data_IF_788921894371
#
_entry.id   IF_788921894371
#
_cell.length_a   1.000
_cell.length_b   1.000
_cell.length_c   1.000
_cell.angle_alpha   90.00
_cell.angle_beta   90.00
_cell.angle_gamma   90.00
#
_symmetry.space_group_name_H-M   'P 1'
#
loop_
_entity.id
_entity.type
_entity.pdbx_description
1 polymer ?
#
# COMPACT_ATOMS: atom_id res chain seq x y z
N UNK A 1 24.67 -18.03 59.29
CA UNK A 1 25.03 -17.29 58.10
C UNK A 1 25.18 -18.40 57.34
N UNK A 2 24.33 -18.23 56.07
CA UNK A 2 24.37 -18.98 54.78
C UNK A 2 23.70 -18.13 53.60
N UNK A 3 25.05 -17.25 53.34
CA UNK A 3 24.76 -16.12 51.61
C UNK A 3 24.35 -17.27 50.84
N UNK A 4 23.22 -18.04 50.36
CA UNK A 4 23.48 -18.47 49.15
C UNK A 4 22.89 -17.42 48.31
N UNK A 5 23.77 -16.95 47.40
CA UNK A 5 24.11 -16.08 46.27
C UNK A 5 23.73 -16.84 45.09
N UNK A 6 22.79 -17.13 44.41
CA UNK A 6 22.74 -17.82 43.16
C UNK A 6 23.42 -17.12 41.74
N UNK A 7 23.67 -18.31 41.31
CA UNK A 7 24.60 -18.01 40.39
C UNK A 7 23.76 -17.49 39.16
N UNK A 8 24.51 -16.21 38.38
CA UNK A 8 23.86 -15.62 37.17
C UNK A 8 23.54 -16.64 36.35
N UNK A 9 21.98 -16.33 36.09
CA UNK A 9 21.25 -17.04 35.26
C UNK A 9 21.92 -17.09 33.83
N UNK A 10 22.12 -17.74 33.20
CA UNK A 10 22.93 -17.28 31.91
C UNK A 10 21.75 -16.57 30.75
N UNK A 11 21.79 -15.51 30.47
CA UNK A 11 20.74 -14.87 29.98
C UNK A 11 21.01 -15.36 28.36
N UNK A 12 19.76 -15.87 28.34
CA UNK A 12 19.63 -16.35 26.67
C UNK A 12 20.14 -15.05 25.61
N UNK A 13 20.95 -15.29 24.38
CA UNK A 13 21.26 -14.92 23.47
C UNK A 13 20.29 -14.12 23.38
N UNK A 14 20.43 -12.66 22.87
CA UNK A 14 19.37 -12.39 22.35
C UNK A 14 19.26 -11.95 20.77
N UNK A 15 20.52 -12.19 20.17
CA UNK A 15 20.79 -12.62 18.89
C UNK A 15 20.67 -14.19 18.79
N UNK A 16 19.26 -14.03 17.84
CA UNK A 16 19.14 -15.55 17.65
C UNK A 16 20.11 -16.10 16.62
N UNK A 17 20.01 -17.52 16.72
CA UNK A 17 20.63 -19.02 16.14
C UNK A 17 20.66 -18.53 14.39
N UNK A 18 19.45 -17.74 14.21
CA UNK A 18 19.12 -17.81 12.51
C UNK A 18 19.77 -16.39 12.51
N UNK A 19 20.01 -15.44 13.08
CA UNK A 19 20.46 -14.05 12.78
C UNK A 19 22.04 -14.02 12.45
N UNK A 20 22.95 -15.74 13.31
CA UNK A 20 23.80 -16.11 13.52
C UNK A 20 24.58 -16.34 12.10
N UNK A 21 23.66 -17.36 11.60
CA UNK A 21 23.45 -18.25 10.58
C UNK A 21 23.66 -17.28 9.11
N UNK A 22 23.05 -16.37 9.44
CA UNK A 22 22.77 -15.31 7.83
C UNK A 22 23.96 -14.60 8.34
N UNK A 23 24.24 -13.88 9.15
CA UNK A 23 25.65 -13.21 9.11
C UNK A 23 26.68 -14.01 9.04
N UNK A 24 26.89 -14.96 9.37
CA UNK A 24 28.10 -16.31 9.29
C UNK A 24 28.13 -16.35 7.30
N UNK A 25 26.76 -16.51 6.81
CA UNK A 25 26.90 -16.86 5.38
C UNK A 25 27.49 -15.18 4.88
N UNK A 26 27.10 -14.44 5.04
CA UNK A 26 26.86 -13.17 4.42
C UNK A 26 29.04 -12.93 4.60
N UNK A 27 29.54 -13.30 5.84
CA UNK A 27 30.98 -13.38 5.85
C UNK A 27 31.36 -14.16 4.91
N UNK A 28 31.11 -15.50 4.73
CA UNK A 28 31.57 -16.14 3.79
C UNK A 28 31.57 -15.76 2.07
N UNK A 29 30.33 -14.86 2.02
CA UNK A 29 30.23 -13.98 0.68
C UNK A 29 31.01 -13.17 0.53
N UNK A 30 31.80 -12.71 1.35
CA UNK A 30 32.43 -11.18 1.47
C UNK A 30 33.72 -11.83 0.07
N UNK A 31 33.88 -10.80 -0.75
CA UNK A 31 34.93 -10.35 -1.74
C UNK A 31 36.58 -11.25 -0.97
N UNK A 32 36.37 -10.27 0.20
CA UNK A 32 38.07 -9.95 1.42
C UNK A 32 37.36 -11.03 2.35
N UNK A 33 38.19 -11.75 2.52
CA UNK A 33 38.50 -12.66 4.07
C UNK A 33 37.78 -11.61 5.60
N UNK A 34 37.37 -12.20 6.34
CA UNK A 34 37.21 -11.63 7.25
C UNK A 34 38.10 -10.46 7.59
N UNK A 35 39.50 -11.32 7.97
CA UNK A 35 40.51 -10.34 8.87
C UNK A 35 41.02 -9.79 7.92
N UNK A 36 40.46 -9.29 6.50
CA UNK A 36 41.10 -8.28 5.45
C UNK A 36 42.38 -8.22 5.25
N UNK A 37 42.92 -6.95 5.10
CA UNK A 37 44.45 -6.28 5.50
C UNK A 37 45.25 -7.03 6.38
N UNK A 38 44.71 -7.51 7.67
CA UNK A 38 45.48 -8.08 8.74
C UNK A 38 45.99 -9.71 8.24
N UNK A 39 46.06 -10.22 9.12
CA UNK A 39 46.26 -12.01 9.60
C UNK A 39 45.62 -12.38 10.35
N UNK A 40 44.72 -13.70 10.24
CA UNK A 40 43.89 -14.35 11.55
C UNK A 40 44.40 -13.80 12.71
N UNK A 41 45.77 -14.51 12.95
CA UNK A 41 45.96 -14.19 14.53
C UNK A 41 46.15 -12.51 15.03
N UNK A 42 46.58 -11.42 14.40
CA UNK A 42 46.79 -10.26 14.53
C UNK A 42 45.07 -9.90 14.61
N UNK A 43 44.09 -10.27 14.02
CA UNK A 43 42.79 -9.80 13.98
C UNK A 43 42.26 -10.19 15.29
N UNK A 44 42.31 -11.53 15.84
CA UNK A 44 42.00 -12.29 16.88
C UNK A 44 42.57 -12.03 17.96
N UNK A 45 43.67 -11.31 18.17
CA UNK A 45 44.40 -10.97 19.72
C UNK A 45 43.71 -9.36 20.40
N UNK A 46 43.04 -9.10 19.40
CA UNK A 46 42.15 -7.68 20.07
C UNK A 46 41.03 -8.24 20.76
N UNK A 47 40.27 -9.31 20.01
CA UNK A 47 38.96 -9.58 20.73
C UNK A 47 39.54 -11.10 22.12
N UNK A 48 40.61 -11.54 21.90
CA UNK A 48 40.64 -13.09 23.00
C UNK A 48 42.00 -12.92 22.91
N UNK A 49 41.99 -12.96 23.94
CA UNK A 49 43.77 -13.41 24.64
C UNK A 49 43.95 -15.26 24.34
N UNK A 50 45.02 -15.13 23.01
CA UNK A 50 45.60 -16.01 22.51
C UNK A 50 46.72 -16.58 23.15
N UNK A 51 47.31 -16.14 23.77
CA UNK A 51 48.37 -16.49 25.33
C UNK A 51 47.77 -17.79 26.25
N UNK A 52 46.41 -17.40 26.70
CA UNK A 52 45.79 -18.51 27.38
C UNK A 52 46.47 -20.15 26.78
N UNK A 53 46.06 -21.42 27.40
CA UNK A 53 46.32 -22.80 27.14
C UNK A 53 44.95 -22.95 26.20
N UNK A 54 45.38 -23.74 25.08
CA UNK A 54 44.40 -24.00 24.69
C UNK A 54 43.71 -25.34 25.13
N UNK A 55 42.56 -26.07 24.89
CA UNK A 55 41.72 -27.03 25.55
C UNK A 55 42.69 -28.32 25.97
N UNK A 56 42.04 -29.09 26.81
CA UNK A 56 43.17 -29.90 28.14
C UNK A 56 43.70 -31.03 27.24
N UNK A 57 43.30 -31.23 25.42
CA UNK A 57 43.86 -32.39 25.04
C UNK A 57 45.01 -32.08 24.09
N UNK A 58 45.01 -30.45 24.02
CA UNK A 58 46.25 -29.75 22.55
C UNK A 58 47.79 -30.27 23.73
N UNK A 59 48.44 -30.38 22.42
CA UNK A 59 49.83 -30.25 22.99
C UNK A 59 50.59 -29.12 22.93
N UNK A 60 50.17 -28.03 22.71
CA UNK A 60 50.47 -26.66 22.05
C UNK A 60 50.55 -25.90 23.13
N UNK A 61 51.25 -24.97 23.85
CA UNK A 61 51.33 -24.15 24.73
C UNK A 61 50.17 -23.00 24.83
N UNK A 62 50.07 -22.87 23.89
CA UNK A 62 48.90 -21.35 23.68
C UNK A 62 47.80 -21.84 22.31
N UNK A 63 46.45 -20.93 22.87
CA UNK A 63 45.61 -20.95 20.93
C UNK A 63 46.46 -20.71 19.82
N UNK A 64 47.18 -19.37 20.22
CA UNK A 64 47.96 -18.82 19.42
C UNK A 64 48.92 -19.72 18.81
N UNK A 65 49.22 -20.79 19.44
CA UNK A 65 50.19 -21.93 18.87
C UNK A 65 49.32 -22.47 18.02
N UNK A 66 48.14 -23.13 18.68
CA UNK A 66 47.46 -23.93 18.31
C UNK A 66 46.60 -23.54 16.82
N UNK A 67 46.65 -22.19 16.29
CA UNK A 67 46.13 -21.22 15.01
C UNK A 67 47.05 -21.35 14.45
N UNK A 68 48.98 -21.19 14.73
CA UNK A 68 49.43 -20.85 13.82
C UNK A 68 50.07 -22.73 12.82
N UNK A 69 49.51 -23.27 14.15
CA UNK A 69 49.93 -24.80 13.54
C UNK A 69 48.83 -25.39 12.59
N UNK A 70 47.29 -24.86 12.50
CA UNK A 70 46.79 -25.33 12.17
C UNK A 70 46.60 -24.58 10.63
N UNK A 71 46.28 -23.41 11.17
CA UNK A 71 46.49 -22.01 9.53
C UNK A 71 47.94 -22.19 8.95
N UNK A 72 48.83 -22.26 9.12
CA UNK A 72 49.78 -21.56 8.24
C UNK A 72 50.79 -22.87 7.87
N UNK A 73 51.06 -23.94 9.12
CA UNK A 73 52.57 -25.13 9.40
C UNK A 73 51.41 -26.03 8.49
N UNK A 74 50.32 -26.90 8.97
CA UNK A 74 49.32 -28.00 7.98
C UNK A 74 48.20 -27.91 7.16
N UNK A 75 48.11 -26.14 6.81
CA UNK A 75 46.89 -25.92 6.12
C UNK A 75 45.87 -26.83 6.27
N UNK A 76 44.98 -27.47 7.33
CA UNK A 76 44.54 -28.17 7.71
C UNK A 76 42.74 -27.93 8.21
N UNK A 77 42.44 -26.38 8.17
CA UNK A 77 41.73 -25.88 8.54
C UNK A 77 40.76 -25.09 7.23
N UNK A 78 39.48 -24.80 7.21
CA UNK A 78 39.06 -24.38 6.25
C UNK A 78 39.14 -22.45 6.27
N UNK A 79 39.29 -21.52 5.45
CA UNK A 79 38.78 -20.27 6.12
C UNK A 79 37.93 -19.65 7.14
N UNK A 80 36.71 -20.10 6.96
CA UNK A 80 35.91 -20.46 7.73
C UNK A 80 35.27 -20.79 9.29
N UNK A 81 36.65 -21.70 9.73
CA UNK A 81 36.73 -22.54 10.61
C UNK A 81 36.59 -21.72 12.24
N UNK A 82 36.73 -20.34 11.97
CA UNK A 82 36.15 -19.43 13.29
C UNK A 82 34.84 -19.73 13.57
N UNK A 83 34.08 -19.94 12.56
CA UNK A 83 32.69 -19.99 12.94
C UNK A 83 32.27 -21.09 13.65
N UNK A 84 32.89 -22.14 13.60
CA UNK A 84 32.84 -23.65 14.23
C UNK A 84 33.50 -23.64 15.44
N UNK A 85 34.63 -22.64 15.04
CA UNK A 85 35.05 -23.26 17.08
C UNK A 85 34.32 -22.33 18.09
N UNK A 86 33.97 -23.50 19.00
CA UNK A 86 33.81 -23.54 20.38
C UNK A 86 34.29 -22.32 21.16
N UNK A 87 35.78 -22.30 20.92
CA UNK A 87 36.61 -21.22 21.76
C UNK A 87 36.15 -20.04 22.14
N UNK A 88 35.99 -19.42 20.24
CA UNK A 88 35.85 -18.20 19.86
C UNK A 88 34.09 -17.99 20.33
N UNK A 89 33.17 -18.61 20.86
CA UNK A 89 31.79 -18.02 21.00
C UNK A 89 31.12 -17.68 19.95
N UNK A 90 31.54 -17.52 18.83
CA UNK A 90 30.65 -16.93 17.53
C UNK A 90 29.40 -17.40 17.61
N UNK A 91 29.31 -18.79 17.55
CA UNK A 91 27.64 -19.26 17.70
C UNK A 91 27.06 -19.12 18.54
N UNK A 92 27.57 -19.57 20.15
CA UNK A 92 26.62 -20.10 21.07
C UNK A 92 26.79 -19.59 21.88
N UNK A 93 28.27 -18.50 21.90
CA UNK A 93 28.62 -17.54 22.89
C UNK A 93 27.68 -16.30 23.21
N UNK A 94 27.93 -15.25 24.16
CA UNK A 94 27.58 -14.17 24.77
C UNK A 94 27.54 -13.45 23.02
N UNK A 95 26.20 -12.41 23.11
CA UNK A 95 25.94 -11.31 21.83
C UNK A 95 27.29 -10.57 21.85
N UNK A 96 27.62 -10.14 22.98
CA UNK A 96 28.93 -9.19 23.19
C UNK A 96 29.77 -9.32 22.06
N UNK A 97 30.50 -10.84 22.13
CA UNK A 97 31.54 -11.35 21.55
C UNK A 97 31.31 -11.31 19.78
N UNK A 98 30.42 -11.98 19.23
CA UNK A 98 29.46 -11.68 17.82
C UNK A 98 29.71 -10.29 17.32
N UNK A 99 29.52 -9.26 18.39
CA UNK A 99 28.99 -8.13 18.21
C UNK A 99 30.43 -7.09 17.87
N UNK A 100 31.23 -7.30 18.76
CA UNK A 100 32.94 -7.31 19.05
C UNK A 100 33.69 -7.45 18.22
N UNK A 101 33.11 -9.03 17.28
CA UNK A 101 33.77 -9.43 16.30
C UNK A 101 33.28 -8.79 14.78
N UNK A 102 32.08 -8.18 14.82
CA UNK A 102 31.41 -7.78 13.31
C UNK A 102 31.99 -6.26 13.92
N UNK A 103 32.19 -5.39 14.91
CA UNK A 103 32.73 -4.27 14.79
C UNK A 103 34.58 -4.24 14.72
N UNK A 104 35.10 -5.40 14.64
CA UNK A 104 36.33 -5.42 13.94
C UNK A 104 36.53 -5.93 12.56
N UNK A 105 35.53 -6.83 12.25
CA UNK A 105 35.44 -7.02 10.94
C UNK A 105 35.51 -5.81 10.07
N UNK A 106 34.93 -4.80 10.57
CA UNK A 106 34.01 -3.48 9.95
C UNK A 106 35.59 -2.49 9.69
N UNK A 107 36.19 -2.41 11.16
CA UNK A 107 37.31 -2.02 11.34
C UNK A 107 38.44 -1.11 10.08
N UNK A 108 38.58 0.31 10.13
CA UNK A 108 39.38 0.89 9.49
C UNK A 108 41.25 0.20 9.16
N UNK A 109 41.49 -0.94 9.84
CA UNK A 109 42.49 -1.14 9.94
C UNK A 109 42.46 -3.00 9.45
N UNK A 110 41.01 -3.70 9.15
CA UNK A 110 40.55 -4.92 8.34
C UNK A 110 40.48 -4.53 6.75
N UNK A 111 39.16 -3.17 6.91
CA UNK A 111 38.60 -2.92 5.73
C UNK A 111 39.28 -1.08 5.49
N UNK A 112 39.96 -0.81 4.58
CA UNK A 112 40.75 0.32 4.65
C UNK A 112 39.57 1.06 3.42
N UNK A 113 39.05 1.22 2.83
CA UNK A 113 38.07 1.29 2.06
C UNK A 113 36.75 2.05 2.65
N UNK A 114 36.46 3.09 2.81
CA UNK A 114 35.13 3.41 3.95
C UNK A 114 33.68 3.28 2.84
N UNK A 115 33.77 3.02 1.78
CA UNK A 115 32.57 2.88 0.89
C UNK A 115 32.51 0.88 1.43
N UNK A 116 33.90 0.56 1.01
CA UNK A 116 33.19 -1.34 1.70
C UNK A 116 32.80 -1.03 2.99
N UNK A 117 33.31 -0.47 4.16
CA UNK A 117 33.36 -0.67 5.34
C UNK A 117 31.44 -0.09 5.69
N UNK A 118 31.33 0.87 4.90
CA UNK A 118 30.07 1.01 5.29
C UNK A 118 28.90 0.26 4.31
N UNK A 119 29.31 -0.35 3.45
CA UNK A 119 28.31 -0.87 2.80
C UNK A 119 28.24 -2.58 3.41
N UNK A 120 29.16 -2.85 4.31
CA UNK A 120 29.25 -4.28 5.38
C UNK A 120 28.35 -3.41 6.34
N UNK A 121 28.97 -2.85 6.81
CA UNK A 121 27.81 -1.55 8.23
C UNK A 121 26.50 -1.85 7.76
N UNK A 122 26.06 -1.12 6.40
CA UNK A 122 24.60 -1.69 5.56
C UNK A 122 24.14 -2.58 6.29
N UNK A 123 24.69 -3.87 5.61
CA UNK A 123 23.89 -4.99 5.31
C UNK A 123 24.03 -5.80 6.53
N UNK A 124 25.01 -5.39 7.69
CA UNK A 124 25.43 -6.34 8.72
C UNK A 124 24.49 -5.43 9.71
N UNK A 125 23.86 -4.10 9.43
CA UNK A 125 22.62 -3.93 10.69
C UNK A 125 21.12 -4.43 9.87
N UNK A 126 21.25 -4.84 8.37
CA UNK A 126 20.11 -4.85 7.93
C UNK A 126 19.85 -6.83 8.94
N UNK A 127 20.94 -7.10 9.05
CA UNK A 127 20.83 -8.31 9.67
C UNK A 127 20.48 -8.76 11.02
N UNK A 128 21.02 -7.56 11.73
CA UNK A 128 20.91 -7.55 12.91
C UNK A 128 19.64 -6.94 13.63
N UNK A 129 19.20 -5.70 12.85
CA UNK A 129 17.76 -5.55 13.24
C UNK A 129 16.88 -5.88 13.94
N UNK A 130 16.61 -7.50 13.06
CA UNK A 130 15.67 -7.79 13.88
C UNK A 130 15.27 -8.47 15.39
N UNK A 131 16.66 -8.50 15.53
CA UNK A 131 16.94 -8.66 17.10
C UNK A 131 17.54 -7.62 17.99
N UNK A 132 17.31 -6.45 17.41
CA UNK A 132 17.33 -4.85 18.17
C UNK A 132 18.90 -4.88 18.28
N UNK A 133 19.73 -5.28 17.22
CA UNK A 133 21.28 -4.83 17.69
C UNK A 133 21.09 -3.74 16.07
N UNK A 134 22.46 -3.08 15.86
CA UNK A 134 23.29 -2.39 14.98
C UNK A 134 24.24 -1.75 15.67
N UNK A 135 25.39 -1.43 14.51
CA UNK A 135 26.45 -0.96 14.05
C UNK A 135 26.18 0.62 14.28
N UNK A 136 26.65 1.21 14.82
CA UNK A 136 26.76 3.05 14.67
C UNK A 136 27.96 3.13 14.82
N UNK A 137 28.52 4.60 13.64
CA UNK A 137 29.36 5.13 14.22
C UNK A 137 30.15 6.16 15.74
N UNK A 138 31.31 5.92 16.03
CA UNK A 138 31.04 6.61 17.27
C UNK A 138 32.25 7.43 17.49
N UNK A 139 33.21 7.30 16.57
CA UNK A 139 34.47 8.02 16.42
C UNK A 139 35.10 7.90 15.18
N UNK A 140 35.76 8.96 14.91
CA UNK A 140 36.69 8.36 13.25
C UNK A 140 38.21 9.14 13.84
N UNK A 141 38.60 7.15 13.22
CA UNK A 141 40.53 7.51 12.99
C UNK A 141 41.07 8.18 11.87
N UNK A 142 41.51 8.97 11.31
CA UNK A 142 42.41 9.70 10.07
C UNK A 142 41.47 9.92 8.97
N UNK A 143 40.42 10.33 9.71
CA UNK A 143 38.77 10.31 8.74
C UNK A 143 38.28 9.23 8.59
N UNK A 144 38.53 7.77 9.17
CA UNK A 144 37.49 6.48 8.48
C UNK A 144 36.78 6.52 10.30
N UNK A 145 35.74 6.44 9.53
CA UNK A 145 34.26 5.86 11.23
C UNK A 145 34.58 4.64 11.56
N UNK A 146 34.76 4.40 13.25
CA UNK A 146 34.65 3.84 14.35
C UNK A 146 33.41 3.48 14.45
N UNK A 147 33.42 2.24 14.52
CA UNK A 147 31.93 1.55 14.77
C UNK A 147 31.14 0.89 16.37
N UNK A 148 30.21 0.93 16.89
CA UNK A 148 30.02 0.43 17.99
C UNK A 148 29.19 -0.47 18.01
N UNK A 149 28.64 -1.48 18.45
CA UNK A 149 27.45 -2.58 18.95
C UNK A 149 26.22 -1.39 19.61
N UNK A 150 25.06 -0.97 19.35
CA UNK A 150 23.98 -0.18 19.94
C UNK A 150 23.01 -0.70 19.97
N UNK A 151 21.94 -0.99 21.00
CA UNK A 151 20.87 -0.87 21.04
C UNK A 151 19.69 -0.32 20.29
N UNK A 152 18.92 -0.65 19.07
CA UNK A 152 18.13 -0.44 18.00
C UNK A 152 16.78 -0.68 18.42
N UNK A 153 15.55 0.23 18.25
CA UNK A 153 14.54 -0.48 18.28
C UNK A 153 14.29 -2.07 17.17
N UNK A 154 13.78 -3.22 17.86
CA UNK A 154 14.18 -4.03 17.05
C UNK A 154 12.73 -4.01 16.02
N UNK A 155 12.85 -3.66 14.77
CA UNK A 155 12.47 -3.59 13.90
C UNK A 155 11.31 -4.61 13.35
N UNK A 156 10.99 -5.56 14.49
CA UNK A 156 9.96 -6.73 14.51
C UNK A 156 11.26 -7.92 13.48
N UNK A 157 10.40 -9.40 13.67
CA UNK A 157 10.74 -9.69 12.49
C UNK A 157 10.41 -9.92 11.04
N UNK A 158 11.56 -9.10 10.45
CA UNK A 158 11.39 -8.35 8.78
C UNK A 158 12.60 -9.43 8.09
N UNK A 159 11.87 -10.57 7.33
CA UNK A 159 12.11 -11.27 6.69
C UNK A 159 12.45 -10.27 4.93
N UNK A 160 13.81 -9.62 4.63
CA UNK A 160 13.21 -8.83 3.76
C UNK A 160 12.86 -9.76 2.60
N UNK A 161 12.11 -9.98 2.26
CA UNK A 161 11.57 -10.83 0.85
C UNK A 161 11.41 -9.39 -0.32
N UNK A 162 11.96 -9.59 -1.44
CA UNK A 162 11.74 -8.82 -2.75
C UNK A 162 10.19 -8.84 -2.82
N UNK A 163 9.56 -8.31 -2.61
CA UNK A 163 7.86 -7.94 -3.20
C UNK A 163 8.22 -7.99 -4.65
N UNK A 164 7.72 -9.04 -5.63
CA UNK A 164 6.67 -8.65 -6.99
C UNK A 164 5.33 -8.28 -6.61
N UNK A 165 5.62 -7.91 -7.94
CA UNK A 165 3.63 -7.22 -7.92
C UNK A 165 2.93 -7.74 -7.59
N UNK A 166 2.72 -8.97 -8.28
CA UNK A 166 1.91 -10.18 -7.82
C UNK A 166 2.20 -11.05 -7.01
N UNK A 167 2.72 -11.04 -5.61
CA UNK A 167 3.33 -11.88 -4.91
C UNK A 167 2.38 -11.92 -3.79
N UNK A 168 1.08 -12.27 -3.63
CA UNK A 168 0.09 -12.45 -2.85
C UNK A 168 0.56 -12.77 -1.27
N UNK A 169 1.20 -13.99 -1.76
CA UNK A 169 1.57 -14.73 -0.47
C UNK A 169 2.85 -13.81 0.56
N UNK A 170 3.41 -12.81 -0.20
CA UNK A 170 4.76 -12.08 0.42
C UNK A 170 3.68 -11.06 1.01
N UNK A 171 2.95 -10.12 0.22
CA UNK A 171 2.20 -8.85 0.84
C UNK A 171 1.18 -9.52 1.97
N UNK A 172 0.80 -10.83 2.24
CA UNK A 172 0.31 -11.67 3.06
C UNK A 172 1.00 -11.41 4.23
N UNK A 173 2.77 -11.82 4.46
CA UNK A 173 3.36 -11.71 5.42
C UNK A 173 3.42 -10.05 5.54
N UNK A 174 3.97 -8.78 5.01
CA UNK A 174 3.77 -7.91 5.21
C UNK A 174 2.37 -7.31 6.04
N UNK A 175 1.08 -7.82 5.91
CA UNK A 175 0.13 -7.44 6.52
C UNK A 175 0.16 -8.04 8.47
N UNK A 176 0.70 -9.67 7.98
CA UNK A 176 1.73 -10.15 9.62
C UNK A 176 2.25 -9.12 10.49
N UNK A 177 3.27 -8.75 9.57
CA UNK A 177 4.09 -8.10 10.09
C UNK A 177 3.25 -6.28 10.53
N UNK A 178 2.58 -5.67 9.64
CA UNK A 178 1.88 -4.69 10.51
C UNK A 178 1.08 -5.07 11.09
N UNK A 179 0.19 -6.50 11.13
CA UNK A 179 -0.35 -6.77 12.43
C UNK A 179 0.54 -6.56 13.58
N UNK A 180 1.46 -7.75 13.84
CA UNK A 180 2.44 -7.60 14.92
C UNK A 180 2.72 -6.62 15.43
N UNK A 181 3.09 -5.26 14.12
CA UNK A 181 3.75 -4.18 15.13
C UNK A 181 2.51 -3.18 15.79
N UNK A 182 1.51 -3.49 14.75
CA UNK A 182 -0.08 -2.94 15.67
C UNK A 182 -0.59 -3.49 17.21
N UNK A 183 0.32 -4.43 17.03
CA UNK A 183 -0.61 -5.50 18.26
C UNK A 183 0.58 -4.89 19.63
N UNK A 184 1.51 -4.58 19.24
CA UNK A 184 2.84 -4.64 20.27
C UNK A 184 2.63 -2.75 20.87
N UNK A 185 2.27 -2.36 19.76
CA UNK A 185 1.90 -0.70 19.98
C UNK A 185 0.33 -0.89 21.11
N UNK A 186 -0.53 -1.74 21.46
CA UNK A 186 -1.68 -1.58 21.82
C UNK A 186 -2.70 -1.15 21.09
N UNK A 187 -2.65 -1.12 19.75
CA UNK A 187 -3.55 -0.20 18.74
C UNK A 187 -4.52 -1.67 17.99
N UNK A 188 -5.57 -2.00 19.30
CA UNK A 188 -6.73 -2.73 18.66
C UNK A 188 -7.56 -2.54 17.78
N UNK A 189 -8.09 -1.23 17.57
CA UNK A 189 -8.61 -1.04 16.17
C UNK A 189 -7.71 -1.13 15.21
N UNK A 190 -6.69 -0.83 15.22
CA UNK A 190 -5.95 -0.85 13.41
C UNK A 190 -5.84 -2.45 13.60
N UNK A 191 -5.16 -2.38 15.14
CA UNK A 191 -5.20 -4.56 14.27
C UNK A 191 -6.09 -5.47 13.69
N UNK A 192 -7.30 -5.11 14.50
CA UNK A 192 -8.27 -5.90 14.57
C UNK A 192 -8.81 -5.96 13.07
N UNK A 193 -8.46 -4.57 12.37
CA UNK A 193 -8.92 -3.86 10.99
C UNK A 193 -8.39 -5.13 9.88
N UNK A 194 -7.02 -5.48 10.56
CA UNK A 194 -6.24 -6.31 9.46
C UNK A 194 -6.77 -7.81 9.79
N UNK A 195 -7.15 -8.64 10.37
CA UNK A 195 -7.39 -10.05 10.75
C UNK A 195 -8.03 -10.54 9.34
N UNK A 196 -8.77 -9.55 8.68
CA UNK A 196 -9.90 -10.27 7.78
C UNK A 196 -9.65 -9.61 6.45
N UNK A 197 -8.38 -8.72 6.39
CA UNK A 197 -8.03 -7.85 5.21
C UNK A 197 -6.89 -8.42 4.55
N UNK A 198 -6.96 -8.15 3.21
CA UNK A 198 -6.53 -8.95 2.01
C UNK A 198 -5.60 -7.47 1.55
N UNK A 199 -4.13 -7.15 1.47
CA UNK A 199 -3.55 -6.30 0.79
C UNK A 199 -2.97 -6.56 -0.69
N UNK A 200 -3.41 -5.73 -1.45
CA UNK A 200 -2.77 -5.82 -2.93
C UNK A 200 -2.27 -4.39 -3.34
N UNK A 201 -1.17 -4.57 -3.83
CA UNK A 201 -0.23 -3.40 -4.70
C UNK A 201 -1.03 -3.12 -6.07
N UNK A 202 -1.89 -1.99 -6.57
CA UNK A 202 -2.38 -1.80 -7.85
C UNK A 202 -1.11 -0.66 -8.35
N UNK A 203 -0.90 -1.06 -9.32
CA UNK A 203 -0.36 0.04 -9.97
C UNK A 203 -1.39 1.47 -10.63
N UNK A 204 -0.79 2.70 -9.79
CA UNK A 204 -1.88 3.64 -10.31
C UNK A 204 -2.37 3.16 -11.61
N UNK A 205 -3.80 3.10 -11.69
CA UNK A 205 -4.62 2.68 -12.78
C UNK A 205 -4.98 3.51 -13.93
N UNK A 206 -3.89 3.32 -14.33
CA UNK A 206 -3.59 4.50 -16.13
C UNK A 206 -3.81 5.73 -15.68
N UNK A 207 -3.17 6.45 -14.51
CA UNK A 207 -3.67 8.01 -14.47
C UNK A 207 -2.38 8.49 -14.39
N UNK A 208 -1.40 8.54 -15.02
CA UNK A 208 0.27 8.87 -14.58
C UNK A 208 0.22 10.45 -14.00
N UNK A 209 0.41 9.97 -12.41
CA UNK A 209 0.36 10.99 -11.46
C UNK A 209 2.01 11.88 -11.21
N UNK A 210 2.54 12.41 -12.36
CA UNK A 210 4.11 12.97 -12.01
C UNK A 210 3.98 13.61 -10.73
N UNK A 211 4.86 13.64 -10.18
CA UNK A 211 5.72 14.32 -9.46
C UNK A 211 6.82 15.41 -9.99
N UNK A 212 6.96 16.67 -9.29
CA UNK A 212 7.77 17.21 -9.74
C UNK A 212 9.28 16.87 -8.60
N UNK A 213 9.88 16.34 -10.03
CA UNK A 213 11.12 16.55 -9.31
C UNK A 213 11.85 14.66 -9.33
N UNK A 214 10.75 13.71 -9.45
CA UNK A 214 11.16 12.35 -10.03
C UNK A 214 11.44 11.74 -11.52
N UNK A 215 11.92 12.50 -12.53
CA UNK A 215 12.42 12.43 -13.72
C UNK A 215 10.95 11.93 -14.31
N UNK A 216 9.78 11.95 -13.93
CA UNK A 216 8.35 11.57 -14.67
C UNK A 216 8.54 10.27 -15.42
N UNK A 217 9.40 9.19 -14.61
CA UNK A 217 9.72 7.41 -15.72
C UNK A 217 9.55 6.55 -14.77
N UNK A 218 9.63 6.67 -13.44
CA UNK A 218 8.88 5.87 -11.78
C UNK A 218 7.23 5.41 -11.82
N UNK A 219 7.01 3.94 -11.89
CA UNK A 219 5.83 3.69 -11.89
C UNK A 219 5.62 3.78 -10.36
N UNK A 220 4.76 4.54 -10.25
CA UNK A 220 3.80 4.75 -8.80
C UNK A 220 2.62 3.36 -8.68
N UNK A 221 2.49 2.92 -6.65
CA UNK A 221 1.86 2.11 -6.53
C UNK A 221 0.88 2.52 -5.50
N UNK A 222 0.18 1.97 -5.35
CA UNK A 222 -1.45 2.22 -4.38
C UNK A 222 -1.66 1.06 -3.69
N UNK A 223 -1.38 0.76 -2.07
CA UNK A 223 -1.62 -0.05 -1.53
C UNK A 223 -3.19 -0.21 -1.36
N UNK A 224 -3.68 -0.77 -1.72
CA UNK A 224 -5.41 -1.50 -1.61
C UNK A 224 -5.30 -2.49 -0.24
N UNK A 225 -6.41 -2.25 0.55
CA UNK A 225 -6.54 -3.30 1.50
C UNK A 225 -8.23 -3.38 1.74
N UNK A 226 -8.08 -4.51 0.84
CA UNK A 226 -9.56 -4.92 0.79
C UNK A 226 -10.43 -5.69 2.68
N UNK A 227 -10.80 -5.21 2.91
CA UNK A 227 -11.80 -5.47 4.07
C UNK A 227 -13.23 -5.85 3.78
N UNK A 228 -13.70 -6.88 4.66
CA UNK A 228 -14.96 -7.06 5.22
C UNK A 228 -15.82 -5.68 4.71
N UNK A 229 -16.91 -5.53 4.02
CA UNK A 229 -17.90 -4.80 3.33
C UNK A 229 -18.34 -3.95 4.81
N UNK A 230 -19.25 -5.00 5.83
CA UNK A 230 -19.47 -4.60 7.02
C UNK A 230 -18.09 -3.34 8.27
N UNK A 231 -16.69 -3.55 7.78
CA UNK A 231 -15.91 -3.13 8.38
C UNK A 231 -16.11 -1.62 8.05
N UNK A 232 -15.89 -1.71 6.57
CA UNK A 232 -15.76 -0.22 6.31
C UNK A 232 -16.44 0.96 6.88
N UNK A 233 -17.65 0.87 7.21
CA UNK A 233 -17.92 2.15 7.73
C UNK A 233 -17.74 2.28 9.18
N UNK A 234 -16.67 1.44 9.86
CA UNK A 234 -16.26 1.49 11.30
C UNK A 234 -14.74 1.92 10.86
N UNK A 235 -14.08 2.00 9.60
CA UNK A 235 -13.26 3.13 9.74
C UNK A 235 -12.79 3.96 9.77
N UNK A 236 -12.79 4.66 10.96
CA UNK A 236 -11.96 5.95 10.97
C UNK A 236 -11.10 6.75 10.04
N UNK A 237 -10.66 7.90 9.57
CA UNK A 237 -8.98 8.32 9.47
C UNK A 237 -7.89 8.34 9.83
N UNK A 238 -8.19 8.27 11.69
CA UNK A 238 -6.90 7.68 12.72
C UNK A 238 -6.45 6.25 12.07
N UNK A 239 -7.50 5.55 12.10
CA UNK A 239 -7.04 3.88 11.71
C UNK A 239 -6.55 3.77 10.63
N UNK A 240 -7.06 4.17 9.76
CA UNK A 240 -6.28 4.56 8.53
C UNK A 240 -4.67 5.25 8.38
N UNK A 241 -4.58 5.77 9.20
CA UNK A 241 -3.52 7.19 8.97
C UNK A 241 -2.41 5.70 9.58
N UNK A 242 -2.81 5.07 10.94
CA UNK A 242 -2.07 4.68 11.60
C UNK A 242 -1.85 3.31 11.18
N UNK A 243 -2.77 2.73 10.46
CA UNK A 243 -2.81 1.44 9.30
C UNK A 243 -1.71 2.05 8.60
N UNK A 244 -1.51 3.16 7.59
CA UNK A 244 -0.87 3.23 6.33
C UNK A 244 0.67 3.59 7.06
N UNK A 245 0.82 4.35 7.89
CA UNK A 245 2.30 4.62 8.59
C UNK A 245 3.10 3.52 8.94
N UNK A 246 2.57 2.33 9.61
CA UNK A 246 2.97 1.67 10.28
C UNK A 246 3.63 0.95 8.91
N UNK A 247 2.53 -0.02 7.66
CA UNK A 247 2.39 -0.44 6.75
C UNK A 247 3.42 0.36 5.68
N UNK A 248 3.58 1.57 5.37
CA UNK A 248 4.61 2.13 4.60
C UNK A 248 6.28 2.14 5.47
N UNK A 249 6.01 1.63 6.60
CA UNK A 249 7.54 1.25 7.25
C UNK A 249 8.13 0.00 7.25
N UNK A 250 7.02 -0.97 6.91
CA UNK A 250 7.10 -2.36 6.71
C UNK A 250 8.02 -2.34 4.91
N UNK A 251 6.73 -1.23 4.35
CA UNK A 251 6.78 -1.45 2.68
C UNK A 251 8.56 -0.95 2.67
N UNK A 252 8.55 0.23 3.22
CA UNK A 252 10.37 0.70 2.91
C UNK A 252 10.99 -0.26 3.12
N UNK A 253 11.26 -0.83 4.12
CA UNK A 253 12.33 -1.84 4.53
C UNK A 253 12.41 -2.79 3.96
N UNK A 254 11.44 -3.10 2.88
CA UNK A 254 11.58 -4.01 1.95
C UNK A 254 11.48 -3.82 0.85
N UNK A 255 11.94 -2.90 0.54
CA UNK A 255 12.38 -1.67 -0.78
C UNK A 255 11.21 -0.84 -1.10
N UNK A 256 10.05 -1.53 -1.02
CA UNK A 256 9.17 -0.63 -1.56
C UNK A 256 8.95 0.30 -1.57
N UNK A 257 9.64 1.41 -1.67
CA UNK A 257 9.47 2.84 -1.57
C UNK A 257 8.46 3.74 -3.11
N UNK A 258 8.29 2.94 -3.91
CA UNK A 258 7.08 3.23 -4.55
C UNK A 258 5.97 2.85 -4.73
N UNK A 259 5.69 2.28 -3.58
CA UNK A 259 3.95 2.50 -2.91
C UNK A 259 3.80 3.77 -1.84
N UNK A 260 3.02 4.63 -2.81
CA UNK A 260 2.78 5.73 -2.22
C UNK A 260 1.36 6.49 -1.66
N UNK A 261 0.23 5.86 -1.98
CA UNK A 261 -0.65 5.79 -1.74
C UNK A 261 -1.33 4.48 -0.96
N UNK A 262 -2.48 5.08 -0.27
CA UNK A 262 -3.43 3.98 1.14
C UNK A 262 -4.45 3.70 0.93
N UNK A 263 -5.47 3.22 0.20
CA UNK A 263 -6.65 2.61 0.06
C UNK A 263 -7.26 1.83 1.34
N UNK A 264 -8.34 1.94 1.84
CA UNK A 264 -8.94 1.06 2.06
C UNK A 264 -10.61 0.84 1.34
N UNK A 265 -10.92 -0.07 0.75
CA UNK A 265 -11.41 -1.19 -0.21
C UNK A 265 -12.92 -1.97 0.90
N UNK A 266 -13.49 -2.25 0.38
CA UNK A 266 -14.81 -3.10 1.08
C UNK A 266 -14.38 -4.40 -0.21
N UNK A 267 -14.74 -5.41 -0.05
CA UNK A 267 -14.52 -6.58 -0.51
C UNK A 267 -15.72 -6.73 -1.49
N UNK A 268 -15.50 -6.44 -2.87
CA UNK A 268 -16.81 -6.72 -3.89
C UNK A 268 -17.17 -7.93 -4.05
N UNK A 269 -18.11 -8.62 -3.37
CA UNK A 269 -19.11 -9.92 -3.76
C UNK A 269 -19.26 -9.71 -5.38
N UNK A 270 -18.71 -11.30 -5.65
CA UNK A 270 -19.10 -11.06 -6.67
C UNK A 270 -21.06 -10.80 -7.03
N UNK A 271 -21.05 -10.16 -7.67
CA UNK A 271 -22.58 -9.64 -8.22
C UNK A 271 -23.31 -11.08 -7.84
N UNK A 272 -24.61 -10.87 -7.49
CA UNK A 272 -25.69 -12.11 -7.71
C UNK A 272 -25.50 -12.32 -8.88
N UNK A 273 -26.01 -13.77 -9.28
CA UNK A 273 -26.11 -14.24 -10.58
C UNK A 273 -27.50 -14.18 -10.63
N UNK A 274 -27.85 -13.07 -11.40
CA UNK A 274 -29.53 -12.87 -10.96
C UNK A 274 -29.84 -13.51 -12.47
N UNK A 275 -30.77 -14.84 -12.24
CA UNK A 275 -31.30 -15.40 -13.70
C UNK A 275 -32.08 -14.48 -14.60
N UNK A 276 -32.12 -14.65 -15.70
CA UNK A 276 -32.70 -13.40 -17.22
C UNK A 276 -34.38 -13.70 -16.33
N UNK A 277 -34.79 -14.15 -15.73
CA UNK A 277 -36.24 -14.74 -15.16
C UNK A 277 -36.61 -14.18 -14.11
N UNK A 278 -35.35 -13.21 -13.30
CA UNK A 278 -35.78 -13.09 -12.05
C UNK A 278 -36.78 -12.25 -11.90
N UNK A 279 -37.84 -11.29 -12.77
CA UNK A 279 -38.74 -10.65 -12.85
C UNK A 279 -40.28 -11.65 -12.54
N UNK A 280 -39.87 -12.53 -12.69
CA UNK A 280 -41.39 -13.95 -13.06
C UNK A 280 -40.79 -14.91 -12.15
N UNK A 281 -39.89 -15.02 -11.16
CA UNK A 281 -39.69 -15.82 -10.09
C UNK A 281 -40.04 -15.02 -8.62
N UNK A 282 -40.26 -14.11 -8.52
CA UNK A 282 -40.63 -13.17 -7.58
C UNK A 282 -42.29 -13.41 -7.53
N UNK A 283 -42.66 -13.97 -6.14
CA UNK A 283 -43.49 -13.92 -5.60
C UNK A 283 -44.35 -12.49 -5.52
N UNK A 284 -45.72 -12.41 -6.42
CA UNK A 284 -46.38 -11.39 -6.58
C UNK A 284 -46.59 -10.59 -4.95
N UNK A 285 -46.35 -9.43 -4.59
CA UNK A 285 -46.67 -9.04 -3.46
C UNK A 285 -48.11 -9.27 -2.88
N UNK A 286 -48.44 -9.99 -1.88
CA UNK A 286 -49.78 -10.12 -1.58
C UNK A 286 -50.43 -8.99 -0.82
N UNK A 287 -49.60 -7.96 -0.88
CA UNK A 287 -50.43 -6.27 -0.75
C UNK A 287 -50.60 -5.18 -2.32
N UNK A 288 -51.50 -5.15 -2.21
CA UNK A 288 -51.78 -3.64 -3.09
C UNK A 288 -50.89 -2.77 -2.69
N UNK A 289 -50.34 -2.87 -3.80
CA UNK A 289 -48.95 -1.57 -4.06
C UNK A 289 -50.12 -0.12 -3.65
N UNK A 290 -49.75 0.13 -2.78
CA UNK A 290 -50.41 1.78 -2.77
C UNK A 290 -49.50 2.72 -3.25
N UNK A 291 -50.37 3.01 -4.28
CA UNK A 291 -49.78 4.27 -5.79
C UNK A 291 -49.56 5.16 -4.38
N UNK A 292 -48.71 5.06 -3.56
CA UNK A 292 -48.19 6.90 -2.81
C UNK A 292 -48.82 7.68 -3.65
N UNK A 293 -49.84 8.69 -3.04
CA UNK A 293 -49.60 9.93 -3.36
C UNK A 293 -49.47 10.56 -4.66
N UNK A 294 -50.34 11.05 -5.58
CA UNK A 294 -50.15 11.85 -6.90
C UNK A 294 -49.94 13.30 -6.01
N UNK A 295 -48.96 13.93 -5.95
CA UNK A 295 -48.69 14.94 -5.48
C UNK A 295 -48.75 15.57 -6.91
N UNK A 296 -50.11 16.03 -7.30
CA UNK A 296 -50.54 17.11 -8.27
C UNK A 296 -49.88 18.33 -8.39
N UNK A 297 -48.67 18.58 -8.54
CA UNK A 297 -47.41 19.67 -8.83
C UNK A 297 -47.87 20.16 -10.56
N UNK A 298 -48.56 21.07 -10.65
CA UNK A 298 -48.56 21.78 -12.10
C UNK A 298 -47.35 22.60 -12.20
N UNK A 299 -46.57 21.86 -12.98
CA UNK A 299 -45.03 22.32 -13.40
C UNK A 299 -45.31 21.55 -14.33
N UNK A 300 -44.50 22.44 -15.74
CA UNK A 300 -44.06 22.26 -17.08
C UNK A 300 -42.76 21.26 -17.44
N UNK A 301 -42.61 20.55 -16.25
CA UNK A 301 -41.26 19.65 -15.66
C UNK A 301 -41.16 18.33 -16.05
N UNK A 302 -40.37 18.04 -16.78
CA UNK A 302 -40.30 16.40 -17.23
C UNK A 302 -38.95 15.81 -16.24
N UNK A 303 -39.23 14.36 -15.60
CA UNK A 303 -38.09 13.68 -15.44
C UNK A 303 -37.54 13.37 -16.42
N UNK A 304 -36.11 13.14 -16.81
CA UNK A 304 -35.60 12.28 -17.52
C UNK A 304 -35.00 11.18 -17.18
N UNK A 305 -35.19 11.18 -15.96
CA UNK A 305 -35.28 9.38 -15.38
C UNK A 305 -35.32 8.40 -15.43
N UNK A 306 -36.87 8.95 -15.17
CA UNK A 306 -38.19 8.51 -14.80
C UNK A 306 -39.47 8.32 -15.93
N UNK A 307 -38.99 9.21 -17.00
CA UNK A 307 -40.08 9.76 -17.99
C UNK A 307 -39.24 8.79 -19.46
N UNK A 308 -40.83 8.75 -19.95
CA UNK A 308 -40.56 8.16 -21.11
C UNK A 308 -40.67 9.19 -21.97
N UNK A 309 -39.53 8.77 -23.07
CA UNK A 309 -39.19 10.27 -24.35
C UNK A 309 -40.38 10.09 -25.40
N UNK A 310 -40.81 8.31 -25.61
CA UNK A 310 -41.78 8.00 -26.39
C UNK A 310 -42.91 8.61 -26.48
N UNK A 311 -43.44 9.34 -25.19
CA UNK A 311 -44.39 9.74 -24.62
C UNK A 311 -44.38 11.53 -25.20
N UNK A 312 -43.61 11.80 -25.88
CA UNK A 312 -43.26 13.21 -26.05
C UNK A 312 -43.47 13.55 -27.35
N UNK A 313 -44.26 14.47 -27.91
CA UNK A 313 -44.35 14.95 -29.59
C UNK A 313 -44.06 16.30 -29.50
N UNK A 314 -43.96 17.15 -31.15
CA UNK A 314 -43.99 18.29 -31.07
C UNK A 314 -44.75 18.59 -31.47
N UNK A 315 -45.51 19.51 -31.18
CA UNK A 315 -46.74 20.18 -31.87
C UNK A 315 -46.47 22.13 -32.07
N UNK A 316 -47.23 22.32 -33.50
CA UNK A 316 -46.88 23.59 -33.94
C UNK A 316 -48.30 24.21 -32.73
N UNK A 317 -47.64 25.52 -32.39
CA UNK A 317 -48.64 26.57 -31.55
C UNK A 317 -49.39 27.05 -32.86
N UNK A 318 -50.91 26.99 -32.46
CA UNK A 318 -51.64 28.04 -33.67
C UNK A 318 -51.71 30.02 -33.54
N UNK A 319 -50.94 30.00 -32.25
CA UNK A 319 -50.91 31.46 -32.28
C UNK A 319 -49.45 32.46 -33.14
N UNK A 320 -48.47 31.58 -33.58
CA UNK A 320 -46.77 32.08 -32.82
C UNK A 320 -46.16 31.64 -34.09
N UNK A 321 -45.72 31.96 -35.12
CA UNK A 321 -45.11 31.70 -36.21
C UNK A 321 -43.95 31.17 -35.48
N UNK A 322 -43.52 30.21 -36.28
CA UNK A 322 -42.48 29.58 -36.04
C UNK A 322 -42.21 28.54 -34.63
N UNK A 323 -42.28 28.68 -33.76
CA UNK A 323 -42.19 27.97 -32.12
C UNK A 323 -42.83 26.75 -31.98
N UNK A 324 -42.47 25.96 -31.90
CA UNK A 324 -42.90 24.30 -31.73
C UNK A 324 -42.24 24.08 -30.23
N UNK A 325 -43.17 23.78 -29.29
CA UNK A 325 -43.51 22.99 -27.77
C UNK A 325 -43.68 21.85 -28.11
N UNK A 326 -42.52 20.92 -26.73
CA UNK A 326 -42.74 19.94 -26.71
C UNK A 326 -44.25 18.97 -25.82
N UNK A 327 -45.27 18.52 -25.86
CA UNK A 327 -46.04 18.34 -25.54
C UNK A 327 -45.98 16.49 -24.97
N UNK A 328 -46.50 15.82 -23.67
CA UNK A 328 -46.64 14.93 -23.14
C UNK A 328 -47.99 14.34 -24.16
N UNK A 329 -47.95 13.12 -24.60
CA UNK A 329 -48.96 12.61 -25.28
C UNK A 329 -50.20 11.87 -24.68
N UNK A 330 -49.69 11.44 -23.10
CA UNK A 330 -50.57 11.18 -21.86
C UNK A 330 -51.20 12.02 -21.47
N UNK A 331 -50.54 13.25 -21.12
CA UNK A 331 -51.68 14.22 -20.49
C UNK A 331 -51.72 15.48 -20.98
N UNK A 332 -51.50 15.73 -22.29
CA UNK A 332 -51.39 16.53 -23.01
C UNK A 332 -50.41 17.72 -22.77
N UNK A 333 -49.72 17.89 -21.79
CA UNK A 333 -49.39 19.18 -21.14
C UNK A 333 -48.16 19.38 -22.06
N UNK A 334 -47.80 20.76 -21.93
CA UNK A 334 -46.69 21.37 -22.58
C UNK A 334 -45.40 21.21 -21.53
N UNK A 335 -44.84 20.45 -22.11
CA UNK A 335 -43.19 20.55 -21.86
C UNK A 335 -41.88 21.81 -21.93
N UNK A 336 -41.83 22.02 -20.84
CA UNK A 336 -40.27 23.33 -20.90
C UNK A 336 -38.93 23.16 -20.34
N UNK A 337 -39.28 22.28 -19.46
CA UNK A 337 -38.00 21.89 -18.78
C UNK A 337 -37.68 20.64 -18.74
N UNK A 338 -36.47 19.95 -18.28
CA UNK A 338 -36.42 18.69 -18.37
C UNK A 338 -34.95 18.44 -16.99
N UNK A 339 -35.71 17.76 -16.21
CA UNK A 339 -35.33 17.35 -14.76
C UNK A 339 -33.81 16.38 -15.20
N UNK A 340 -33.03 16.34 -15.08
CA UNK A 340 -31.84 16.01 -15.49
C UNK A 340 -31.17 15.34 -14.09
N UNK A 341 -31.10 16.04 -13.34
CA UNK A 341 -30.53 14.81 -11.43
C UNK A 341 -31.61 16.17 -10.62
N UNK A 342 -31.86 15.31 -9.72
CA UNK A 342 -33.03 15.89 -8.50
C UNK A 342 -32.23 15.66 -7.39
N UNK A 343 -31.64 16.89 -6.99
CA UNK A 343 -30.87 16.32 -5.63
C UNK A 343 -31.29 17.06 -4.24
N UNK A 344 -31.38 16.54 -3.22
CA UNK A 344 -32.69 17.14 -2.08
C UNK A 344 -32.53 18.57 -2.07
N UNK A 345 -31.42 19.56 -2.51
CA UNK A 345 -31.06 20.99 -2.25
C UNK A 345 -31.44 21.81 -3.55
N UNK A 346 -31.13 20.89 -4.56
CA UNK A 346 -30.86 22.11 -5.87
C UNK A 346 -31.00 20.69 -7.07
N UNK A 347 -32.14 20.85 -8.14
CA UNK A 347 -32.19 20.49 -9.06
C UNK A 347 -32.01 20.80 -10.25
N UNK A 348 -30.93 19.74 -11.11
CA UNK A 348 -30.28 20.63 -12.59
C UNK A 348 -31.19 20.53 -13.94
N UNK A 349 -32.25 21.17 -14.03
CA UNK A 349 -32.70 21.29 -15.32
C UNK A 349 -32.13 21.94 -16.67
N UNK A 350 -32.97 21.05 -17.47
CA UNK A 350 -32.82 21.65 -18.89
C UNK A 350 -33.90 22.03 -19.24
N UNK A 351 -34.23 23.78 -19.96
CA UNK A 351 -35.18 24.42 -20.41
C UNK A 351 -34.94 24.08 -22.23
N UNK A 352 -35.84 23.58 -23.00
CA UNK A 352 -35.75 23.05 -24.15
C UNK A 352 -36.65 23.72 -25.37
N UNK A 353 -36.55 24.69 -26.27
CA UNK A 353 -37.25 25.68 -26.94
C UNK A 353 -36.56 24.89 -28.36
N UNK A 354 -37.67 24.43 -29.15
CA UNK A 354 -37.69 23.72 -30.47
C UNK A 354 -38.21 25.35 -31.70
N UNK A 355 -37.24 25.26 -32.60
CA UNK A 355 -37.16 26.37 -33.39
C UNK A 355 -37.33 25.31 -34.93
N UNK A 356 -38.40 25.62 -35.76
CA UNK A 356 -38.02 25.71 -37.17
C UNK A 356 -37.31 26.28 -37.59
N UNK A 357 -36.70 25.71 -38.46
CA UNK A 357 -35.64 26.37 -39.90
C UNK A 357 -35.88 25.45 -41.07
N UNK A 358 -36.59 25.95 -41.68
CA UNK A 358 -37.13 25.26 -43.53
C UNK A 358 -37.78 23.57 -43.07
N UNK A 359 -37.07 22.93 -43.21
CA UNK A 359 -37.70 21.44 -42.90
C UNK A 359 -37.38 21.14 -41.87
N UNK A 360 -36.39 21.33 -41.33
CA UNK A 360 -35.41 20.43 -39.99
C UNK A 360 -36.09 21.39 -38.53
N UNK A 361 -35.84 20.65 -37.80
CA UNK A 361 -36.04 21.09 -36.29
C UNK A 361 -35.07 21.56 -35.49
N UNK A 362 -34.23 22.65 -35.09
CA UNK A 362 -33.36 22.91 -34.00
C UNK A 362 -34.03 23.25 -32.83
N UNK A 363 -32.96 22.25 -31.79
CA UNK A 363 -33.51 22.37 -30.14
C UNK A 363 -32.07 23.80 -29.85
N UNK A 364 -32.82 24.55 -29.04
CA UNK A 364 -32.23 25.44 -28.36
C UNK A 364 -32.34 25.09 -26.53
N UNK A 365 -31.44 24.92 -26.01
CA UNK A 365 -31.34 24.31 -24.96
C UNK A 365 -30.45 25.40 -23.90
N UNK A 366 -30.86 25.62 -22.73
CA UNK A 366 -30.77 26.26 -21.56
C UNK A 366 -30.28 25.28 -20.31
N UNK A 367 -29.41 25.11 -19.62
CA UNK A 367 -29.43 24.32 -18.66
C UNK A 367 -28.83 25.52 -17.56
N UNK A 368 -30.05 25.49 -16.42
CA UNK A 368 -29.81 25.96 -15.06
C UNK A 368 -30.13 25.13 -13.68
N UNK A 369 -29.93 25.54 -12.64
CA UNK A 369 -30.05 25.03 -11.30
C UNK A 369 -30.93 25.71 -10.62
N UNK A 370 -31.56 25.06 -10.13
CA UNK A 370 -33.30 25.29 -9.49
C UNK A 370 -33.13 24.85 -7.65
N UNK A 371 -32.64 26.04 -6.91
CA UNK A 371 -32.44 26.15 -5.72
C UNK A 371 -34.15 25.93 -5.04
N UNK A 372 -33.61 24.60 -4.46
CA UNK A 372 -35.39 24.17 -3.71
C UNK A 372 -35.23 24.52 -2.41
N UNK A 373 -34.31 25.18 -1.69
CA UNK A 373 -34.65 26.16 -0.24
C UNK A 373 -35.39 27.46 -0.79
N UNK A 374 -34.89 28.29 -1.94
CA UNK A 374 -35.43 29.89 -2.33
C UNK A 374 -36.70 28.99 -2.87
N UNK A 375 -38.19 28.60 -2.53
CA UNK A 375 -39.79 28.92 -3.00
C UNK A 375 -40.07 30.04 -3.49
N UNK A 376 -39.43 31.31 -4.14
CA UNK A 376 -39.84 32.25 -4.92
C UNK A 376 -39.27 32.76 -5.87
N UNK A 377 -38.11 33.31 -6.08
CA UNK A 377 -37.34 33.81 -7.02
C UNK A 377 -36.87 33.31 -8.37
N UNK A 378 -37.21 34.11 -9.37
CA UNK A 378 -36.41 34.27 -10.71
C UNK A 378 -35.50 33.65 -11.04
N UNK A 379 -34.87 33.24 -12.15
CA UNK A 379 -33.70 32.23 -12.22
C UNK A 379 -32.89 33.32 -12.38
N UNK A 380 -31.45 33.13 -11.97
CA UNK A 380 -30.25 34.28 -12.43
C UNK A 380 -29.53 32.73 -13.34
N UNK A 381 -29.21 33.83 -14.69
CA UNK A 381 -28.81 33.70 -15.81
C UNK A 381 -27.15 33.46 -15.66
N UNK A 382 -26.66 32.66 -15.62
CA UNK A 382 -25.24 32.45 -15.67
C UNK A 382 -25.20 32.12 -17.22
N UNK A 383 -24.62 33.07 -18.16
CA UNK A 383 -23.97 32.84 -19.40
C UNK A 383 -22.64 32.13 -19.12
N UNK A 384 -21.75 31.24 -20.01
CA UNK A 384 -20.89 30.59 -20.28
C UNK A 384 -21.04 29.67 -21.27
N UNK A 385 -20.62 29.89 -22.36
CA UNK A 385 -20.40 28.79 -23.82
C UNK A 385 -20.18 27.89 -23.68
N UNK A 386 -20.77 27.17 -24.94
CA UNK A 386 -20.25 25.60 -25.76
C UNK A 386 -20.73 26.36 -26.96
N UNK A 387 -19.48 27.00 -27.68
CA UNK A 387 -19.79 26.46 -29.28
C UNK A 387 -19.24 25.77 -29.61
N UNK A 388 -19.24 25.10 -30.43
CA UNK A 388 -19.02 23.59 -31.39
C UNK A 388 -19.25 21.99 -30.72
N UNK A 389 -20.22 21.81 -30.81
CA UNK A 389 -20.64 20.66 -31.63
C UNK A 389 -22.17 20.61 -32.59
N UNK A 390 -21.46 21.57 -33.89
CA UNK A 390 -22.65 20.97 -35.02
C UNK A 390 -21.84 19.95 -35.10
N UNK A 391 -23.03 18.97 -35.71
CA UNK A 391 -22.92 17.37 -35.87
C UNK A 391 -23.45 15.99 -35.30
N UNK A 392 -24.93 16.54 -35.13
CA UNK A 392 -25.49 15.30 -34.56
C UNK A 392 -27.25 15.29 -35.53
N UNK A 393 -27.06 15.00 -37.17
CA UNK A 393 -28.31 14.33 -37.58
C UNK A 393 -28.90 13.58 -36.87
N UNK A 394 -30.22 13.13 -36.36
CA UNK A 394 -30.80 11.87 -36.16
C UNK A 394 -31.47 11.84 -37.25
N UNK A 395 -31.41 10.64 -38.05
CA UNK A 395 -31.83 10.10 -38.83
C UNK A 395 -32.76 9.39 -38.23
N UNK A 396 -34.19 9.75 -38.53
CA UNK A 396 -35.27 8.59 -38.30
C UNK A 396 -35.38 7.15 -39.30
N UNK A 397 -34.67 6.25 -38.77
CA UNK A 397 -35.51 4.87 -38.97
C UNK A 397 -36.65 4.29 -38.54
N UNK A 398 -37.49 4.25 -39.58
CA UNK A 398 -38.29 3.21 -39.83
C UNK A 398 -38.40 2.08 -39.69
N UNK A 399 -38.12 1.33 -38.90
CA UNK A 399 -38.67 -0.78 -39.25
C UNK A 399 -39.69 -0.78 -39.52
N UNK A 400 -40.45 -1.53 -40.18
CA UNK A 400 -41.49 -1.71 -40.88
C UNK A 400 -41.25 -3.60 -40.46
N UNK A 401 -42.25 -3.90 -39.95
CA UNK A 401 -42.52 -5.44 -40.00
C UNK A 401 -42.62 -6.47 -40.92
N UNK A 402 -42.24 -7.44 -41.00
CA UNK A 402 -42.29 -8.34 -42.20
C UNK A 402 -43.94 -8.85 -42.10
N UNK A 403 -44.54 -9.34 -43.34
CA UNK A 403 -45.57 -10.09 -43.04
C UNK A 403 -45.57 -10.40 -45.16
N UNK A 404 -46.24 -11.59 -45.58
CA UNK A 404 -46.26 -11.92 -46.46
C UNK A 404 -45.55 -12.35 -47.07
#
# INVERSE_FOLDING_TARGET
MTSSDPAPAHARPEITAVTRQDIFKYLRGLSSPWWGKLDEVTFLEDLYDLDRPPSENSQLPTVRADIQQHRFNNFDLPDDWIFEDLRLGLSHGADEVLLAFLARVVHPEVVADVEEATGHVKELNRLLAPDGWGLRSYEFVSGRPLYTPVRVAPTGPLVPLPLGDEDTGKLDLVLGQTYSLLDCAGEESARDLLRTAVLTLRRDGGFFHPMPGDGWTEATYEAVLTVERELLHTVTEETKELVWRTLETVLGQLGRIDVQRFVVEGDPRPMPNIAPDWRSQGIAPAAPIVRGFRLLNLTTEFDVTRGDFASLRIRGSQDSDGLRHLYDTRTGRRITDFVLDDRPQVATLLSVTIIKKGDSYTPRVKLWKKDKKKAGDTPVSQREFCEGLSGLSIVSKSAASPGG
#
